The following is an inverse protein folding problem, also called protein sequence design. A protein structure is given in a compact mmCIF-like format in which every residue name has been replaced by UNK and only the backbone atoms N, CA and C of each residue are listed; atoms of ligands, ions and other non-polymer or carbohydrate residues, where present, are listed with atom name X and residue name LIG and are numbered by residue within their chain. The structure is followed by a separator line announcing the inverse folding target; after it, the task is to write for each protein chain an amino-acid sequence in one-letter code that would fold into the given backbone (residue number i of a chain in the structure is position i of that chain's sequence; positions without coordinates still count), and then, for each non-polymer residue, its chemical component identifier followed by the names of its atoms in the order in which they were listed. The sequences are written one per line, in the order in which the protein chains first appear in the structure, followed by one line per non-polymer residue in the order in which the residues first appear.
data_IF_390935478511
#
_entry.id   IF_390935478511
#
_cell.length_a   1.000
_cell.length_b   1.000
_cell.length_c   1.000
_cell.angle_alpha   90.00
_cell.angle_beta   90.00
_cell.angle_gamma   90.00
#
_symmetry.space_group_name_H-M   'P 1'
#
loop_
_entity.id
_entity.type
_entity.pdbx_description
1 polymer ?
#
# COMPACT_ATOMS: atom_id res chain seq x y z
N UNK A 1 -2.36 -9.36 -10.46
CA UNK A 1 -2.18 -7.87 -10.93
C UNK A 1 -1.03 -7.37 -10.96
N UNK A 2 -1.12 -6.35 -9.98
CA UNK A 2 0.16 -5.50 -9.28
C UNK A 2 1.42 -5.63 -10.21
N UNK A 3 1.98 -6.52 -9.10
CA UNK A 3 2.94 -7.59 -9.56
C UNK A 3 3.34 -7.55 -10.93
N UNK A 4 2.81 -8.06 -11.58
CA UNK A 4 2.91 -8.45 -13.10
C UNK A 4 3.06 -7.17 -13.74
N UNK A 5 1.96 -5.92 -13.96
CA UNK A 5 2.09 -4.67 -14.61
C UNK A 5 3.57 -4.05 -13.46
N UNK A 6 3.86 -4.01 -12.48
CA UNK A 6 5.42 -3.69 -12.22
C UNK A 6 6.80 -4.20 -12.91
N UNK A 7 6.29 -5.91 -12.98
CA UNK A 7 7.41 -6.42 -13.73
C UNK A 7 7.75 -6.25 -15.20
N UNK A 8 6.36 -6.15 -15.96
CA UNK A 8 6.60 -5.52 -17.28
C UNK A 8 7.02 -3.91 -17.24
N UNK A 9 6.65 -3.25 -16.56
CA UNK A 9 6.92 -1.63 -16.89
C UNK A 9 8.16 -1.57 -16.37
N UNK A 10 9.01 -2.18 -15.41
CA UNK A 10 10.64 -2.11 -14.43
C UNK A 10 10.35 -1.11 -13.52
N UNK A 11 9.45 -1.22 -13.22
CA UNK A 11 9.20 -0.34 -11.55
C UNK A 11 8.86 -0.82 -10.72
N UNK A 12 9.40 -0.27 -9.20
CA UNK A 12 8.71 -1.08 -8.15
C UNK A 12 7.12 -0.82 -7.63
N UNK A 13 6.49 -1.55 -6.86
CA UNK A 13 5.30 -1.25 -6.77
C UNK A 13 5.16 -0.39 -5.04
N UNK A 14 4.19 0.61 -5.18
CA UNK A 14 3.89 1.69 -3.97
C UNK A 14 2.12 0.64 -3.73
N UNK A 15 2.35 -0.39 -2.55
CA UNK A 15 1.16 -0.30 -1.95
C UNK A 15 0.36 0.94 -1.29
N UNK A 16 -0.45 0.98 -1.22
CA UNK A 16 -1.29 2.10 -0.78
C UNK A 16 -2.69 1.23 0.26
N UNK A 17 -1.88 1.34 1.46
CA UNK A 17 -3.66 0.91 2.26
C UNK A 17 -4.44 1.73 2.76
N UNK A 18 -5.38 1.68 2.06
CA UNK A 18 -6.14 2.84 1.96
C UNK A 18 -7.62 2.10 2.27
N UNK A 19 -8.83 3.19 2.81
CA UNK A 19 -9.97 2.76 3.09
C UNK A 19 -11.32 3.68 2.45
N UNK A 20 -12.41 3.27 1.82
CA UNK A 20 -13.18 4.18 1.35
C UNK A 20 -13.72 5.64 2.73
N UNK A 21 -13.73 5.11 3.92
CA UNK A 21 -14.49 6.12 4.53
C UNK A 21 -12.78 7.18 5.69
N UNK A 22 -11.93 6.62 5.15
CA UNK A 22 -10.50 6.82 5.41
C UNK A 22 -10.54 8.16 5.23
N UNK A 23 -10.64 9.13 6.29
CA UNK A 23 -10.53 10.95 6.45
C UNK A 23 -9.17 11.52 5.65
N UNK A 24 -8.44 10.76 6.53
CA UNK A 24 -6.53 10.77 6.63
C UNK A 24 -6.35 10.15 4.98
N UNK A 25 -6.84 9.05 4.68
CA UNK A 25 -6.22 8.86 3.39
C UNK A 25 -7.04 10.23 1.94
N UNK A 26 -7.69 10.47 2.23
CA UNK A 26 -8.20 11.54 1.36
C UNK A 26 -7.27 12.83 1.44
N UNK A 27 -7.37 13.62 3.09
CA UNK A 27 -6.21 14.38 2.77
C UNK A 27 -5.13 14.13 2.26
N UNK A 28 -3.88 12.92 2.00
CA UNK A 28 -2.82 12.78 1.77
C UNK A 28 -3.40 12.66 0.43
N UNK A 29 -4.27 12.43 -0.27
CA UNK A 29 -4.73 12.33 -2.10
C UNK A 29 -4.91 13.81 -2.19
N UNK A 30 -5.31 14.51 -1.29
CA UNK A 30 -5.69 16.64 -1.58
C UNK A 30 -4.63 17.37 -1.72
N UNK A 31 -3.34 16.93 -0.61
CA UNK A 31 -2.50 17.72 0.51
C UNK A 31 -1.11 17.25 -0.08
N UNK A 32 -0.62 15.80 -0.73
CA UNK A 32 0.23 15.40 -0.64
C UNK A 32 0.47 14.91 -2.08
N UNK A 33 -0.45 13.94 -3.01
CA UNK A 33 -0.73 14.01 -3.91
C UNK A 33 -0.96 14.40 -5.21
N UNK A 34 -1.27 15.87 -4.87
CA UNK A 34 -1.73 16.41 -5.73
C UNK A 34 -0.30 17.55 -6.00
N UNK A 35 0.55 17.45 -5.17
CA UNK A 35 1.79 18.30 -5.13
C UNK A 35 2.53 17.97 -6.79
N UNK A 36 3.38 18.65 -7.54
CA UNK A 36 3.68 18.35 -8.74
C UNK A 36 4.60 17.60 -8.51
N UNK A 37 5.41 16.83 -8.31
CA UNK A 37 6.87 15.88 -7.69
C UNK A 37 6.03 15.16 -7.46
N UNK A 38 5.46 14.95 -6.51
CA UNK A 38 4.81 13.67 -6.03
C UNK A 38 3.79 12.89 -7.19
N UNK A 39 2.80 13.92 -7.84
CA UNK A 39 2.39 13.36 -8.82
C UNK A 39 2.77 12.74 -9.41
N UNK A 40 4.10 13.67 -10.33
CA UNK A 40 5.01 12.87 -11.45
C UNK A 40 5.73 11.37 -10.99
N UNK A 41 6.19 11.41 -9.92
CA UNK A 41 6.60 10.13 -9.36
C UNK A 41 5.55 8.88 -9.41
N UNK A 42 4.53 9.20 -8.28
CA UNK A 42 3.30 8.43 -8.77
C UNK A 42 3.06 8.00 -9.92
N UNK A 43 2.88 8.65 -11.05
CA UNK A 43 2.61 8.34 -12.29
C UNK A 43 3.72 7.49 -12.90
N UNK A 44 4.77 8.15 -12.81
CA UNK A 44 6.10 7.57 -14.09
C UNK A 44 6.87 6.83 -13.26
N UNK A 45 7.63 6.40 -11.76
CA UNK A 45 8.53 6.00 -11.53
C UNK A 45 7.94 5.00 -10.59
N UNK A 46 6.65 4.62 -9.99
CA UNK A 46 6.07 3.53 -9.86
C UNK A 46 4.67 2.90 -10.11
N UNK A 47 4.72 2.05 -10.16
CA UNK A 47 3.00 1.07 -10.30
C UNK A 47 2.00 1.13 -8.59
N UNK A 48 1.79 2.07 -8.39
CA UNK A 48 0.11 2.18 -7.59
C UNK A 48 -0.57 1.27 -7.16
N UNK A 49 -1.00 0.61 -6.47
CA UNK A 49 -1.88 -0.34 -5.88
C UNK A 49 -2.44 -0.12 -4.31
N UNK A 50 -3.50 0.72 -4.86
CA UNK A 50 -4.79 1.11 -3.78
C UNK A 50 -5.28 -0.14 -2.88
N UNK A 51 -4.98 -1.03 -1.59
CA UNK A 51 -5.71 -1.98 -1.16
C UNK A 51 -6.72 -1.08 -0.20
N UNK A 52 -7.69 -1.33 -0.49
CA UNK A 52 -8.82 -0.99 0.42
C UNK A 52 -9.58 -2.08 1.37
N UNK A 53 -8.80 -1.56 2.82
CA UNK A 53 -8.87 -2.80 4.07
C UNK A 53 -10.24 -2.37 4.45
N UNK A 54 -11.37 -1.83 4.00
CA UNK A 54 -12.43 -1.52 4.34
C UNK A 54 -14.08 -2.35 3.25
N UNK A 55 -13.18 -2.54 1.93
CA UNK A 55 -14.01 -3.52 0.83
C UNK A 55 -15.02 -4.65 1.56
N UNK A 56 -15.89 -4.24 1.34
CA UNK A 56 -17.10 -5.35 1.69
C UNK A 56 -17.26 -6.26 0.36
N UNK A 57 -16.82 -6.44 -0.84
CA UNK A 57 -17.43 -7.23 -1.88
C UNK A 57 -16.19 -8.01 -1.41
N UNK A 58 -17.24 -9.55 -1.09
CA UNK A 58 -16.97 -10.96 -0.98
C UNK A 58 -16.06 -11.94 -1.39
N UNK A 59 -15.13 -12.40 -1.36
CA UNK A 59 -14.64 -13.36 -1.91
C UNK A 59 -15.20 -14.30 -2.09
N UNK A 60 -14.90 -15.18 -2.94
CA UNK A 60 -14.98 -16.72 -3.73
C UNK A 60 -14.83 -17.28 -2.09
N UNK A 61 -15.82 -18.70 -2.19
CA UNK A 61 -15.75 -18.82 -0.63
C UNK A 61 -14.86 -20.13 -0.33
N UNK A 62 -14.32 -20.23 -1.43
CA UNK A 62 -12.92 -21.12 -1.65
C UNK A 62 -11.70 -20.32 -1.14
N UNK A 63 -11.59 -19.00 -1.12
CA UNK A 63 -10.81 -18.50 -0.30
C UNK A 63 -10.49 -18.01 0.89
N UNK A 64 -11.88 -18.23 1.50
CA UNK A 64 -12.41 -18.05 2.81
C UNK A 64 -11.75 -18.64 3.75
N UNK A 65 -10.62 -18.07 4.37
CA UNK A 65 -9.89 -18.32 6.02
C UNK A 65 -9.86 -18.04 7.51
N UNK A 66 -9.60 -18.43 8.10
CA UNK A 66 -9.41 -18.09 9.35
C UNK A 66 -7.29 -18.51 9.78
N UNK A 67 -6.98 -16.92 9.82
CA UNK A 67 -5.75 -16.87 10.30
C UNK A 67 -5.75 -15.96 11.64
N UNK A 68 -4.41 -16.27 12.36
CA UNK A 68 -4.10 -15.81 13.54
C UNK A 68 -2.83 -15.15 13.47
N UNK A 69 -2.67 -13.94 13.88
CA UNK A 69 -1.92 -13.07 14.20
C UNK A 69 -2.12 -12.07 14.87
N UNK A 70 -0.84 -12.07 16.08
CA UNK A 70 -0.66 -10.92 17.58
C UNK A 70 -1.94 -11.33 18.08
N UNK A 71 -2.50 -12.87 18.22
CA UNK A 71 -3.41 -13.68 19.15
C UNK A 71 -4.76 -13.51 19.09
N UNK A 72 -4.76 -12.78 18.17
CA UNK A 72 -6.08 -12.30 16.97
C UNK A 72 -6.72 -13.44 16.22
N UNK A 73 -7.62 -13.62 15.92
CA UNK A 73 -8.30 -14.22 14.67
C UNK A 73 -8.77 -13.22 13.51
N UNK A 74 -8.44 -13.31 12.36
CA UNK A 74 -8.75 -13.08 11.41
C UNK A 74 -9.43 -13.56 9.94
N UNK A 75 -11.06 -13.27 10.60
CA UNK A 75 -11.74 -14.30 9.31
C UNK A 75 -11.85 -13.11 8.11
N UNK A 76 -10.72 -14.01 6.81
CA UNK A 76 -11.00 -13.32 5.63
C UNK A 76 -11.82 -13.90 4.91
N UNK A 77 -13.24 -13.21 4.37
CA UNK A 77 -13.75 -13.45 4.23
C UNK A 77 -14.07 -12.36 2.61
N UNK A 78 -13.84 -11.24 2.69
CA UNK A 78 -14.25 -10.40 2.00
C UNK A 78 -13.02 -9.72 1.62
N UNK A 79 -12.25 -8.20 0.20
CA UNK A 79 -11.63 -8.11 -0.24
C UNK A 79 -10.59 -7.39 0.92
N UNK A 80 -11.18 -6.56 1.82
CA UNK A 80 -11.02 -5.72 2.94
C UNK A 80 -10.60 -6.78 3.62
N UNK A 81 -11.19 -7.78 4.46
CA UNK A 81 -10.22 -8.43 5.53
C UNK A 81 -8.97 -8.99 4.70
N UNK A 82 -8.57 -9.54 3.48
CA UNK A 82 -7.66 -10.15 3.08
C UNK A 82 -6.94 -8.99 3.32
N UNK A 83 -6.82 -7.33 2.57
CA UNK A 83 -5.67 -6.51 2.63
C UNK A 83 -5.25 -6.18 4.48
N UNK A 84 -6.39 -5.76 4.89
CA UNK A 84 -6.43 -6.03 6.55
C UNK A 84 -5.55 -7.02 7.23
N UNK A 85 -5.51 -8.09 6.73
CA UNK A 85 -4.74 -9.32 7.25
C UNK A 85 -3.04 -9.09 6.43
N UNK A 86 -2.99 -8.86 5.08
CA UNK A 86 -1.80 -8.39 4.84
C UNK A 86 -0.87 -7.41 5.79
N UNK A 87 -1.79 -6.23 5.72
CA UNK A 87 -1.33 -5.36 6.23
C UNK A 87 -0.35 -5.70 7.67
N UNK A 88 -1.53 -6.39 8.46
CA UNK A 88 -1.38 -6.34 10.02
C UNK A 88 0.00 -7.72 10.14
N UNK A 89 0.09 -8.83 9.35
CA UNK A 89 1.00 -9.82 9.26
C UNK A 89 2.29 -9.83 8.88
N UNK A 90 2.21 -9.16 7.70
CA UNK A 90 3.38 -8.72 7.12
C UNK A 90 4.56 -7.32 7.47
N UNK A 91 3.15 -6.29 7.80
CA UNK A 91 3.86 -5.42 8.08
C UNK A 91 4.22 -4.83 9.98
N UNK A 92 3.18 -5.51 10.89
CA UNK A 92 2.72 -5.16 11.85
C UNK A 92 2.39 -4.21 12.10
N UNK A 93 1.00 -3.17 11.46
CA UNK A 93 0.66 -2.50 11.14
C UNK A 93 -1.17 -2.82 11.14
N UNK A 94 -2.04 -1.61 11.39
CA UNK A 94 -3.07 -1.27 10.86
C UNK A 94 -3.84 -0.46 11.06
N UNK A 95 -3.39 0.86 10.95
CA UNK A 95 -3.64 2.09 10.61
C UNK A 95 -3.37 2.25 9.13
N UNK A 96 -4.43 3.23 8.73
CA UNK A 96 -4.77 4.26 7.20
C UNK A 96 -4.92 5.44 7.11
N UNK A 97 -3.52 5.86 6.36
CA UNK A 97 -2.97 5.60 5.32
C UNK A 97 -2.07 5.09 5.66
N UNK A 98 -1.74 4.01 5.31
CA UNK A 98 -0.28 3.59 5.34
C UNK A 98 0.22 2.62 3.67
N UNK A 99 1.68 3.32 3.34
CA UNK A 99 2.19 3.61 2.09
C UNK A 99 3.86 2.33 2.59
N UNK A 100 4.16 1.42 1.48
CA UNK A 100 5.08 0.77 1.28
C UNK A 100 5.49 0.29 -0.02
N UNK A 101 6.64 0.26 -0.28
CA UNK A 101 7.44 -0.24 -1.28
C UNK A 101 7.78 -1.76 -2.02
N UNK A 102 7.56 -1.92 -2.92
CA UNK A 102 8.13 -3.57 -2.74
C UNK A 102 8.89 -3.93 -4.15
N UNK A 103 9.75 -4.55 -4.03
CA UNK A 103 10.66 -4.88 -5.61
C UNK A 103 9.52 -6.16 -6.54
N UNK A 104 10.14 -6.34 -6.97
CA UNK A 104 9.52 -7.63 -8.54
C UNK A 104 9.58 -9.31 -7.85
N UNK A 105 10.67 -9.48 -6.50
CA UNK A 105 10.64 -10.23 -5.68
C UNK A 105 9.36 -10.52 -4.89
N UNK A 106 9.03 -9.31 -4.55
CA UNK A 106 7.46 -8.72 -3.77
C UNK A 106 8.33 -8.90 -2.32
N UNK A 107 9.38 -8.08 -2.51
CA UNK A 107 10.65 -8.13 -1.13
C UNK A 107 10.10 -6.07 -0.62
N UNK A 108 10.06 -6.19 0.65
CA UNK A 108 9.79 -4.31 1.24
C UNK A 108 11.30 -4.23 0.86
N UNK A 109 10.91 -3.03 0.02
CA UNK A 109 11.98 -1.88 -0.08
C UNK A 109 12.18 -0.70 0.50
N UNK A 110 12.66 0.19 1.04
CA UNK A 110 12.51 1.28 1.64
C UNK A 110 12.27 1.25 3.02
N UNK A 111 11.76 2.60 3.46
CA UNK A 111 11.14 2.84 4.63
C UNK A 111 9.70 2.52 4.57
N UNK A 112 8.23 2.96 5.06
CA UNK A 112 6.85 3.59 4.85
C UNK A 112 6.43 4.88 5.60
N UNK A 113 5.73 4.94 4.62
CA UNK A 113 4.63 6.71 5.11
C UNK A 113 3.46 6.18 5.67
N UNK A 114 3.04 7.24 6.39
CA UNK A 114 1.83 6.84 6.96
C UNK A 114 0.98 8.78 6.59
N UNK A 115 0.19 8.79 7.57
CA UNK A 115 -0.59 9.74 7.25
C UNK A 115 0.49 11.08 7.99
N UNK A 116 0.84 12.10 6.74
CA UNK A 116 1.52 13.57 7.19
C UNK A 116 1.11 14.08 6.35
N UNK A 117 0.45 15.12 6.14
CA UNK A 117 0.35 16.38 5.70
C UNK A 117 1.64 17.38 4.31
N UNK A 118 3.15 16.98 4.53
CA UNK A 118 4.11 16.87 4.23
C UNK A 118 4.31 16.82 2.75
N UNK A 119 4.25 17.13 1.92
CA UNK A 119 4.84 16.59 0.94
C UNK A 119 6.08 16.40 0.47
N UNK A 120 6.97 17.10 0.77
CA UNK A 120 8.52 16.78 1.02
C UNK A 120 9.07 15.35 1.80
N UNK A 121 8.01 15.14 3.17
CA UNK A 121 8.90 13.92 3.61
C UNK A 121 8.15 12.67 2.94
N UNK A 122 7.05 13.19 2.20
CA UNK A 122 6.42 11.81 1.01
C UNK A 122 6.63 11.54 -0.37
N UNK A 123 8.48 12.64 -0.16
CA UNK A 123 9.11 12.47 -1.60
C UNK A 123 9.94 11.61 -1.13
N UNK A 124 10.92 12.24 0.39
CA UNK A 124 11.96 11.59 0.56
C UNK A 124 11.62 10.03 0.92
N UNK A 125 10.42 9.63 1.17
CA UNK A 125 10.20 8.05 1.02
C UNK A 125 10.21 7.78 -0.39
N UNK A 126 9.11 8.17 -1.26
CA UNK A 126 9.47 7.43 -2.74
C UNK A 126 10.59 7.41 -3.58
N UNK A 127 12.07 8.83 -2.76
CA UNK A 127 13.36 8.86 -3.50
C UNK A 127 13.97 7.51 -2.78
N UNK A 128 13.92 7.36 -1.11
CA UNK A 128 14.28 6.26 -0.63
C UNK A 128 14.11 4.89 -1.27
N UNK A 129 12.85 4.51 -1.47
CA UNK A 129 12.14 3.60 -2.21
C UNK A 129 12.95 2.93 -3.57
N UNK A 130 13.09 4.05 -4.28
CA UNK A 130 13.24 4.06 -5.64
C UNK A 130 15.06 3.93 -5.85
N UNK A 131 15.88 4.64 -4.49
CA UNK A 131 16.78 4.47 -4.92
C UNK A 131 17.51 2.70 -4.40
N UNK A 132 16.67 2.54 -3.56
CA UNK A 132 17.09 1.16 -2.87
C UNK A 132 16.63 0.26 -4.17
N UNK A 133 15.62 0.27 -4.95
CA UNK A 133 15.21 -0.49 -6.18
C UNK A 133 16.16 -0.26 -7.09
N UNK A 134 16.76 0.44 -7.23
CA UNK A 134 18.18 0.57 -8.29
C UNK A 134 19.35 -0.03 -8.25
N UNK A 135 19.14 -0.61 -7.12
CA UNK A 135 21.11 -0.60 -6.14
C UNK A 135 21.09 -2.13 -6.71
#
# INVERSE_FOLDING_TARGET
EGLAAAQAEGKPMLLDFTGWACVNCRKMEEQVWSDAEVAAKLTEDVVLVSLYVDDRTALPEEEHRVEQYGGKDFRIKTIGNKWSYLQASRFNRNAQPFYVMIDHDGNHIGGSAGYDPDAELFLEFLDEGLAEFNR
#
